data_IF_557225361395
#
_entry.id   IF_557225361395
#
_cell.length_a   1.000
_cell.length_b   1.000
_cell.length_c   1.000
_cell.angle_alpha   90.00
_cell.angle_beta   90.00
_cell.angle_gamma   90.00
#
_symmetry.space_group_name_H-M   'P 1'
#
loop_
_entity.id
_entity.type
_entity.pdbx_description
1 polymer ?
#
# COMPACT_ATOMS: atom_id res chain seq x y z
N UNK A 1 -1.48 -18.42 6.91
CA UNK A 1 -1.01 -17.07 6.33
C UNK A 1 -1.52 -17.33 4.80
N UNK A 2 -2.17 -16.22 4.44
CA UNK A 2 -2.60 -15.89 2.84
C UNK A 2 -1.40 -16.07 2.19
N UNK A 3 -1.65 -17.51 1.08
CA UNK A 3 -0.42 -17.43 0.09
C UNK A 3 -1.12 -16.66 -1.25
N UNK A 4 -1.13 -15.77 -1.55
CA UNK A 4 -1.63 -15.50 -3.36
C UNK A 4 -0.85 -14.79 -4.53
N UNK A 5 0.39 -15.13 -3.68
CA UNK A 5 1.81 -15.15 -4.61
C UNK A 5 1.39 -15.66 -6.18
N UNK A 6 1.02 -16.78 -6.33
CA UNK A 6 0.88 -17.79 -7.51
C UNK A 6 -0.39 -17.57 -7.62
N UNK A 7 -0.79 -17.89 -9.04
CA UNK A 7 -2.59 -18.21 -9.80
C UNK A 7 -2.79 -19.19 -9.28
N UNK A 8 -2.23 -20.49 -9.24
CA UNK A 8 -3.17 -21.78 -8.83
C UNK A 8 -3.61 -21.24 -6.75
N UNK A 9 -2.94 -20.83 -6.36
CA UNK A 9 -2.74 -20.63 -4.76
C UNK A 9 -4.32 -19.06 -4.97
N UNK A 10 -3.47 -18.46 -5.73
CA UNK A 10 -5.10 -17.43 -5.64
C UNK A 10 -6.25 -17.27 -5.96
N UNK A 11 -6.43 -18.35 -7.15
CA UNK A 11 -7.39 -19.21 -8.06
C UNK A 11 -8.36 -19.88 -6.38
N UNK A 12 -7.71 -20.74 -5.80
CA UNK A 12 -8.60 -21.31 -4.40
C UNK A 12 -9.44 -20.45 -3.85
N UNK A 13 -8.72 -18.94 -3.46
CA UNK A 13 -10.03 -18.26 -2.54
C UNK A 13 -10.73 -17.06 -3.81
N UNK A 14 -10.88 -17.61 -4.93
CA UNK A 14 -11.99 -17.06 -5.97
C UNK A 14 -12.88 -17.35 -5.04
N UNK A 15 -14.14 -16.81 -5.07
CA UNK A 15 -15.47 -16.89 -4.98
C UNK A 15 -15.48 -17.79 -3.01
N UNK A 16 -14.16 -17.30 -2.12
CA UNK A 16 -14.61 -17.51 -0.79
C UNK A 16 -14.89 -16.41 0.04
N UNK A 17 -16.05 -16.34 1.10
CA UNK A 17 -16.42 -15.17 1.93
C UNK A 17 -15.07 -14.22 1.66
N UNK A 18 -16.06 -13.00 2.54
CA UNK A 18 -15.11 -12.05 2.96
C UNK A 18 -13.54 -11.64 1.96
N UNK A 19 -13.15 -12.90 0.57
CA UNK A 19 -12.00 -12.08 -0.73
C UNK A 19 -11.96 -11.79 -1.10
N UNK A 20 -13.21 -11.32 -2.30
CA UNK A 20 -13.32 -10.11 -3.05
C UNK A 20 -12.50 -10.68 -4.46
N UNK A 21 -11.93 -12.10 -4.44
CA UNK A 21 -11.13 -12.12 -5.49
C UNK A 21 -12.04 -12.96 -6.61
N UNK A 22 -11.56 -12.45 -7.95
CA UNK A 22 -12.59 -12.91 -9.20
C UNK A 22 -10.97 -12.63 -9.93
N UNK A 23 -11.54 -14.02 -11.41
CA UNK A 23 -11.09 -14.28 -12.31
C UNK A 23 -11.23 -13.69 -13.28
N UNK A 24 -10.49 -12.81 -13.86
CA UNK A 24 -10.90 -11.71 -14.99
C UNK A 24 -9.68 -12.11 -16.13
N UNK A 25 -10.11 -12.64 -17.34
CA UNK A 25 -9.41 -12.88 -18.63
C UNK A 25 -9.30 -11.06 -19.54
N UNK A 26 -8.26 -10.75 -19.16
CA UNK A 26 -7.92 -9.39 -20.07
C UNK A 26 -6.76 -9.28 -21.29
N UNK A 27 -7.20 -7.93 -22.45
CA UNK A 27 -6.08 -7.91 -23.38
C UNK A 27 -5.73 -6.98 -22.63
N UNK A 28 -4.06 -7.14 -22.51
CA UNK A 28 -2.84 -6.42 -22.19
C UNK A 28 -1.65 -5.86 -23.63
N UNK A 29 -1.77 -4.24 -24.18
CA UNK A 29 -1.07 -3.96 -24.95
C UNK A 29 0.66 -4.20 -24.33
N UNK A 30 1.77 -4.56 -25.12
CA UNK A 30 2.77 -4.74 -24.45
C UNK A 30 3.70 -4.18 -25.19
N UNK A 31 4.87 -3.20 -24.73
CA UNK A 31 5.47 -2.46 -25.58
C UNK A 31 7.19 -3.19 -25.14
N UNK A 32 7.73 -4.00 -25.82
CA UNK A 32 8.82 -4.65 -25.58
C UNK A 32 10.56 -3.74 -26.51
N UNK A 33 10.67 -3.56 -25.67
CA UNK A 33 12.44 -2.84 -26.43
C UNK A 33 13.05 -3.79 -27.33
N UNK A 34 13.75 -3.76 -28.29
CA UNK A 34 14.57 -4.60 -28.92
C UNK A 34 15.66 -5.45 -28.08
N UNK A 35 15.99 -4.78 -27.13
CA UNK A 35 17.35 -6.39 -26.50
C UNK A 35 16.16 -7.40 -26.11
N UNK A 36 15.33 -7.33 -25.78
CA UNK A 36 14.30 -8.55 -25.34
C UNK A 36 13.67 -9.63 -26.65
N UNK A 37 14.74 -9.57 -27.82
CA UNK A 37 14.62 -10.33 -29.12
C UNK A 37 14.79 -11.65 -28.52
N UNK A 38 14.53 -12.92 -29.19
CA UNK A 38 14.58 -14.60 -28.29
C UNK A 38 13.78 -14.35 -27.50
N UNK A 39 13.39 -13.32 -26.25
CA UNK A 39 13.29 -13.78 -24.65
C UNK A 39 11.71 -13.02 -24.76
N UNK A 40 10.98 -13.53 -25.58
CA UNK A 40 9.43 -12.16 -25.53
C UNK A 40 8.88 -12.96 -24.71
N UNK A 41 8.78 -14.47 -24.60
CA UNK A 41 8.07 -14.94 -23.06
C UNK A 41 8.61 -14.12 -22.06
N UNK A 42 9.90 -14.04 -21.68
CA UNK A 42 9.58 -13.97 -20.09
C UNK A 42 10.05 -12.25 -19.99
N UNK A 43 10.00 -11.66 -21.30
CA UNK A 43 9.99 -9.95 -21.30
C UNK A 43 8.49 -10.09 -21.25
N UNK A 44 7.73 -10.30 -21.52
CA UNK A 44 5.93 -10.25 -21.40
C UNK A 44 5.80 -10.74 -19.36
N UNK A 45 6.24 -11.68 -19.26
CA UNK A 45 6.12 -12.30 -17.73
C UNK A 45 6.64 -11.15 -17.00
N UNK A 46 7.40 -10.23 -17.67
CA UNK A 46 8.23 -9.13 -16.52
C UNK A 46 7.44 -7.86 -16.58
N UNK A 47 6.94 -8.00 -17.57
CA UNK A 47 5.88 -6.59 -17.68
C UNK A 47 4.38 -6.87 -16.57
N UNK A 48 3.69 -8.05 -16.93
CA UNK A 48 3.00 -8.53 -16.42
C UNK A 48 3.06 -8.34 -15.00
N UNK A 49 4.16 -8.99 -14.15
CA UNK A 49 4.63 -9.25 -12.75
C UNK A 49 4.70 -7.78 -12.04
N UNK A 50 5.08 -6.82 -13.44
CA UNK A 50 5.28 -5.18 -12.72
C UNK A 50 4.34 -4.95 -12.31
N UNK A 51 3.07 -4.90 -13.19
CA UNK A 51 1.61 -4.65 -13.20
C UNK A 51 0.68 -5.07 -11.88
N UNK A 52 1.06 -6.30 -11.14
CA UNK A 52 0.29 -6.90 -9.81
C UNK A 52 0.72 -5.83 -8.63
N UNK A 53 -0.02 -6.10 -7.97
CA UNK A 53 -0.70 -5.23 -6.81
C UNK A 53 -0.88 -4.03 -6.79
N UNK A 54 -0.73 -3.51 -7.96
CA UNK A 54 -1.02 -1.78 -8.43
C UNK A 54 -2.48 -1.88 -9.05
N UNK A 55 -3.19 -0.86 -8.42
CA UNK A 55 -4.77 -0.54 -9.09
C UNK A 55 -5.12 -0.07 -10.53
N UNK A 56 -5.38 -0.99 -11.10
CA UNK A 56 -5.82 -0.90 -12.56
C UNK A 56 -7.58 -0.59 -12.95
N UNK A 57 -7.36 0.65 -13.54
CA UNK A 57 -8.84 1.42 -13.62
C UNK A 57 -9.52 0.58 -14.72
N UNK A 58 -8.34 0.23 -15.75
CA UNK A 58 -9.45 -0.88 -16.70
C UNK A 58 -9.84 -1.94 -16.14
N UNK A 59 -9.00 -2.87 -15.32
CA UNK A 59 -9.67 -4.28 -14.43
C UNK A 59 -10.43 -3.99 -12.81
N UNK A 60 -10.92 -2.47 -12.79
CA UNK A 60 -11.21 -2.30 -11.74
C UNK A 60 -10.70 -2.21 -10.51
N UNK A 61 -9.81 -2.75 -9.93
CA UNK A 61 -8.84 -3.49 -9.00
C UNK A 61 -7.65 -3.78 -8.89
N UNK A 62 -7.29 -4.63 -8.12
CA UNK A 62 -5.85 -4.75 -8.34
C UNK A 62 -5.50 -6.47 -8.87
N UNK A 63 -4.89 -6.64 -9.85
CA UNK A 63 -4.50 -7.93 -10.11
C UNK A 63 -3.23 -8.59 -9.24
N UNK A 64 -3.66 -9.81 -8.29
CA UNK A 64 -2.94 -10.57 -7.36
C UNK A 64 -1.40 -11.22 -8.12
N UNK A 65 -2.04 -12.08 -9.20
CA UNK A 65 -1.44 -12.97 -9.56
C UNK A 65 -2.24 -13.29 -11.02
N UNK A 66 -1.37 -14.17 -12.17
CA UNK A 66 -1.67 -14.19 -13.66
C UNK A 66 -1.73 -15.75 -13.88
N UNK A 67 -2.46 -15.84 -14.91
CA UNK A 67 -2.05 -17.38 -15.55
C UNK A 67 -0.92 -17.57 -16.00
N UNK A 68 0.47 -17.80 -15.78
CA UNK A 68 1.91 -17.58 -16.39
C UNK A 68 1.85 -19.52 -17.43
N UNK A 69 1.03 -20.23 -17.63
CA UNK A 69 0.63 -21.40 -18.13
C UNK A 69 0.12 -20.88 -19.34
N UNK A 70 -1.82 -20.11 -19.41
CA UNK A 70 -2.31 -19.49 -20.24
C UNK A 70 -1.66 -17.65 -20.87
N UNK A 71 -1.16 -17.91 -21.38
CA UNK A 71 -0.26 -16.19 -21.83
C UNK A 71 -0.98 -16.20 -23.10
N UNK A 72 -1.88 -15.90 -24.09
CA UNK A 72 -1.43 -16.08 -25.55
C UNK A 72 -1.21 -14.50 -26.19
N UNK A 73 -0.46 -15.36 -27.28
CA UNK A 73 -0.50 -13.99 -27.91
C UNK A 73 -1.43 -13.65 -28.91
N UNK A 74 -2.29 -12.49 -29.19
CA UNK A 74 -3.17 -12.46 -29.77
C UNK A 74 -2.85 -12.21 -31.45
N UNK A 75 -1.56 -11.66 -31.82
CA UNK A 75 -0.88 -11.78 -32.72
C UNK A 75 0.47 -12.43 -33.05
N UNK A 76 0.74 -13.02 -34.34
CA UNK A 76 2.06 -14.10 -34.26
C UNK A 76 2.92 -13.23 -34.56
N UNK A 77 3.23 -11.58 -34.86
CA UNK A 77 4.04 -10.73 -34.93
C UNK A 77 3.63 -9.60 -34.49
N UNK A 78 4.73 -9.20 -33.64
CA UNK A 78 4.99 -7.34 -32.93
C UNK A 78 4.80 -6.36 -34.34
N UNK A 79 4.15 -5.36 -33.72
CA UNK A 79 3.79 -4.18 -34.74
C UNK A 79 4.93 -3.24 -34.39
N UNK A 80 6.20 -2.86 -34.86
CA UNK A 80 6.58 -1.59 -35.29
C UNK A 80 6.26 -0.45 -35.35
N UNK A 81 6.06 0.72 -34.44
CA UNK A 81 5.01 2.02 -34.66
C UNK A 81 6.38 3.01 -35.03
N UNK A 82 6.23 3.70 -35.89
CA UNK A 82 7.13 4.83 -36.59
C UNK A 82 7.10 5.65 -35.47
N UNK A 83 8.53 5.95 -35.40
CA UNK A 83 9.50 6.75 -33.81
C UNK A 83 9.31 6.02 -32.97
N UNK A 84 8.65 4.48 -32.99
CA UNK A 84 9.09 4.19 -31.57
C UNK A 84 9.40 2.69 -31.97
N UNK A 85 11.36 2.29 -30.82
CA UNK A 85 11.72 1.48 -31.45
C UNK A 85 11.44 0.23 -30.40
N UNK A 86 10.25 0.22 -29.99
CA UNK A 86 9.95 -0.91 -29.17
C UNK A 86 9.12 -1.90 -29.97
N UNK A 87 8.88 -2.99 -30.07
CA UNK A 87 8.05 -4.33 -30.65
C UNK A 87 6.37 -3.90 -29.79
N UNK A 88 5.57 -3.69 -29.98
CA UNK A 88 4.09 -3.61 -29.76
C UNK A 88 3.59 -5.03 -30.24
N UNK A 89 2.95 -6.00 -28.74
CA UNK A 89 2.31 -7.14 -29.19
C UNK A 89 1.20 -6.71 -27.94
N UNK A 90 0.16 -7.74 -28.50
CA UNK A 90 -1.00 -7.88 -27.41
C UNK A 90 -1.34 -9.09 -27.12
N UNK A 91 -1.28 -9.33 -25.83
CA UNK A 91 -1.32 -10.40 -25.25
C UNK A 91 -3.13 -10.76 -24.40
N UNK A 92 -3.35 -11.81 -24.36
CA UNK A 92 -4.51 -12.19 -23.47
C UNK A 92 -3.90 -13.20 -22.59
N UNK A 93 -4.14 -12.70 -20.94
CA UNK A 93 -4.07 -13.87 -20.19
C UNK A 93 -5.39 -13.82 -18.83
N UNK A 94 -5.56 -14.51 -17.81
CA UNK A 94 -6.37 -14.60 -16.63
C UNK A 94 -5.29 -13.75 -15.78
N UNK A 95 -6.16 -13.05 -14.99
CA UNK A 95 -6.15 -12.32 -13.59
C UNK A 95 -6.78 -12.88 -12.45
N UNK A 96 -5.88 -13.52 -11.76
CA UNK A 96 -6.72 -13.12 -10.29
C UNK A 96 -6.95 -11.74 -10.05
N UNK A 97 -7.69 -11.31 -9.35
CA UNK A 97 -7.66 -9.98 -9.32
C UNK A 97 -8.74 -9.62 -8.26
N UNK A 98 -7.85 -8.93 -7.02
CA UNK A 98 -8.99 -8.22 -5.96
C UNK A 98 -9.64 -7.29 -6.20
N UNK A 99 -11.20 -7.10 -6.37
CA UNK A 99 -11.97 -6.60 -6.53
C UNK A 99 -12.71 -5.75 -5.09
N UNK A 100 -12.46 -5.18 -4.72
CA UNK A 100 -13.67 -4.64 -3.41
C UNK A 100 -14.45 -3.80 -3.92
N UNK A 101 -15.66 -3.78 -3.63
CA UNK A 101 -16.46 -2.52 -3.91
C UNK A 101 -17.12 -2.05 -2.45
N UNK A 102 -17.43 -0.94 -2.11
CA UNK A 102 -18.10 -0.08 -1.28
C UNK A 102 -19.02 -1.01 -0.95
N UNK A 103 -18.98 -1.15 0.74
CA UNK A 103 -20.36 -1.98 1.30
C UNK A 103 -20.18 -3.59 1.15
N UNK A 104 -18.85 -4.05 0.84
CA UNK A 104 -18.51 -5.40 0.85
C UNK A 104 -17.87 -5.46 2.29
N UNK A 105 -17.83 -6.99 2.50
CA UNK A 105 -17.57 -7.19 4.07
C UNK A 105 -15.94 -8.11 3.61
N UNK A 106 -14.96 -7.68 4.38
CA UNK A 106 -13.56 -8.04 4.48
C UNK A 106 -12.96 -8.49 5.28
N UNK A 107 -12.43 -9.51 5.12
CA UNK A 107 -11.22 -10.09 6.41
C UNK A 107 -10.28 -9.59 6.28
N UNK A 108 -9.67 -8.91 7.51
CA UNK A 108 -8.07 -8.48 7.95
C UNK A 108 -7.45 -8.44 8.81
N UNK A 109 -6.03 -8.66 8.69
CA UNK A 109 -5.31 -8.84 10.17
C UNK A 109 -4.67 -7.86 10.67
N UNK A 110 -5.20 -7.56 11.35
CA UNK A 110 -4.57 -6.06 12.64
C UNK A 110 -3.25 -6.20 12.21
N UNK A 111 -2.40 -4.99 11.83
CA UNK A 111 -1.14 -5.00 11.79
C UNK A 111 -0.32 -3.60 12.25
N UNK A 112 -1.11 -2.86 12.54
CA UNK A 112 -1.34 -1.60 12.80
C UNK A 112 -2.19 -0.57 14.10
N UNK A 113 -1.77 -0.31 15.51
CA UNK A 113 -2.62 0.49 15.64
C UNK A 113 -2.16 1.59 15.86
N UNK A 114 -3.05 2.75 15.82
CA UNK A 114 -2.84 4.35 16.09
C UNK A 114 -2.95 4.43 17.42
N UNK A 115 -1.89 5.24 18.28
CA UNK A 115 -2.04 5.43 19.38
C UNK A 115 -3.11 6.80 19.20
N UNK A 116 -4.15 7.20 20.42
CA UNK A 116 -5.09 8.11 20.37
C UNK A 116 -5.67 8.14 19.61
N UNK A 117 -6.09 7.33 18.09
CA UNK A 117 -7.36 7.18 17.19
C UNK A 117 -7.82 6.15 17.30
N UNK A 118 -9.37 6.52 17.34
CA UNK A 118 -9.95 5.06 17.25
C UNK A 118 -10.23 4.26 15.61
N UNK A 119 -9.15 4.27 15.14
CA UNK A 119 -8.53 3.88 13.61
C UNK A 119 -7.52 2.53 14.06
N UNK A 120 -7.87 1.51 13.23
CA UNK A 120 -6.34 0.42 13.14
C UNK A 120 -6.04 0.29 11.83
N UNK A 121 -5.06 -0.10 11.38
CA UNK A 121 -4.96 -0.57 10.28
C UNK A 121 -4.74 -2.03 10.04
N UNK A 122 -4.90 -2.45 9.04
CA UNK A 122 -5.18 -3.71 8.73
C UNK A 122 -4.79 -4.97 7.56
N UNK A 123 -4.46 -6.00 7.02
CA UNK A 123 -4.00 -6.08 5.90
C UNK A 123 -4.78 -7.55 5.72
N UNK A 124 -5.64 -7.11 4.27
CA UNK A 124 -6.45 -8.44 3.93
C UNK A 124 -5.41 -8.57 3.03
N UNK A 125 -5.89 -10.81 3.09
CA UNK A 125 -5.26 -11.52 2.52
C UNK A 125 -3.23 -11.25 2.57
N UNK A 126 -2.82 -10.35 3.34
CA UNK A 126 -1.26 -10.07 3.72
C UNK A 126 -0.96 -9.20 3.00
N UNK A 127 -1.69 -8.92 2.08
CA UNK A 127 -1.07 -7.39 1.03
C UNK A 127 -1.77 -6.45 1.01
N UNK A 128 -2.93 -6.34 1.17
CA UNK A 128 -3.71 -4.90 0.69
C UNK A 128 -4.31 -4.06 1.93
N UNK A 129 -3.78 -3.18 1.66
CA UNK A 129 -3.39 -2.03 3.61
C UNK A 129 -5.49 -1.58 3.36
N UNK A 130 -6.20 -1.80 4.81
CA UNK A 130 -7.02 -0.75 5.08
C UNK A 130 -6.85 -0.60 6.37
N UNK A 131 -7.40 0.53 6.29
CA UNK A 131 -7.96 1.26 7.84
C UNK A 131 -9.46 1.21 8.17
N UNK A 132 -9.72 0.52 9.19
CA UNK A 132 -10.72 0.43 9.91
C UNK A 132 -11.29 1.38 11.04
N UNK A 133 -12.45 2.00 11.31
CA UNK A 133 -12.56 2.79 12.50
C UNK A 133 -13.61 1.80 13.46
N UNK A 134 -12.91 1.15 14.90
CA UNK A 134 -14.05 0.44 15.74
C UNK A 134 -14.81 1.62 16.36
N UNK A 135 -15.25 2.96 16.13
CA UNK A 135 -16.64 3.24 17.18
C UNK A 135 -16.28 2.78 18.11
N UNK A 136 -15.28 2.94 19.02
CA UNK A 136 -15.32 2.48 20.15
C UNK A 136 -16.23 1.44 20.41
N UNK A 137 -16.16 0.08 19.51
CA UNK A 137 -16.50 -1.57 19.56
C UNK A 137 -15.26 -1.88 19.65
N UNK A 138 -15.02 -2.95 20.56
CA UNK A 138 -13.68 -3.94 20.90
C UNK A 138 -11.88 -2.95 20.37
N UNK A 139 -11.23 -2.94 21.32
CA UNK A 139 -9.87 -2.63 20.52
C UNK A 139 -9.16 -4.16 20.50
N UNK A 140 -9.48 -4.37 19.21
CA UNK A 140 -8.53 -5.57 18.36
C UNK A 140 -6.94 -5.43 18.71
N UNK A 141 -6.31 -6.35 18.82
CA UNK A 141 -4.77 -6.15 19.56
C UNK A 141 -3.83 -6.34 17.70
N UNK A 142 -2.74 -6.43 17.66
CA UNK A 142 -2.02 -6.69 16.68
C UNK A 142 -1.76 -8.10 16.56
N UNK A 143 -2.27 -8.34 15.30
CA UNK A 143 -2.65 -9.95 14.99
C UNK A 143 -3.81 -10.53 14.84
N UNK A 144 -4.91 -9.65 15.57
CA UNK A 144 -6.39 -10.11 15.81
C UNK A 144 -6.80 -10.27 14.17
N UNK A 145 -7.33 -11.14 14.17
CA UNK A 145 -8.63 -10.98 12.56
C UNK A 145 -10.14 -10.32 12.70
N UNK A 146 -10.00 -9.42 12.14
CA UNK A 146 -11.12 -8.30 11.91
C UNK A 146 -12.48 -8.57 10.54
N UNK A 147 -13.39 -8.63 10.84
CA UNK A 147 -14.55 -8.37 9.94
C UNK A 147 -14.60 -6.64 9.68
N UNK A 148 -14.81 -6.33 8.80
CA UNK A 148 -15.13 -4.61 8.22
C UNK A 148 -15.92 -4.56 6.94
N UNK A 149 -16.44 -3.62 7.05
CA UNK A 149 -17.53 -3.24 5.70
C UNK A 149 -16.75 -2.03 5.04
N UNK A 150 -15.86 -2.41 3.85
CA UNK A 150 -15.75 -1.45 2.99
C UNK A 150 -16.63 0.10 2.88
N UNK A 151 -16.02 1.19 3.27
CA UNK A 151 -17.43 2.63 3.50
C UNK A 151 -16.69 2.97 1.80
N UNK A 152 -15.31 3.02 1.85
CA UNK A 152 -15.22 4.60 1.20
C UNK A 152 -13.66 3.93 1.09
N UNK A 153 -12.83 3.87 -0.92
CA UNK A 153 -11.93 3.60 -2.08
C UNK A 153 -11.31 4.50 -2.71
N UNK A 154 -10.04 4.75 -2.52
CA UNK A 154 -9.42 6.17 -3.04
C UNK A 154 -8.34 5.45 -3.62
N UNK A 155 -7.76 5.69 -4.97
CA UNK A 155 -6.97 5.46 -5.32
C UNK A 155 -6.86 6.54 -6.06
N UNK A 156 -4.90 6.32 -6.10
CA UNK A 156 -4.04 7.87 -6.50
C UNK A 156 -3.48 7.63 -8.20
N UNK A 157 -4.02 6.49 -9.06
CA UNK A 157 -4.07 7.22 -10.45
C UNK A 157 -2.67 6.33 -10.73
N UNK A 158 -1.59 6.01 -9.53
CA UNK A 158 -0.74 5.81 -10.00
C UNK A 158 -0.21 4.28 -9.09
N UNK A 159 -1.27 3.73 -8.78
CA UNK A 159 -1.31 1.73 -8.69
C UNK A 159 -1.58 1.45 -7.00
N UNK A 160 -1.91 2.59 -6.52
CA UNK A 160 -2.20 2.60 -4.88
C UNK A 160 -3.77 2.31 -4.48
N UNK A 161 -3.98 1.87 -3.62
CA UNK A 161 -5.50 1.72 -3.33
C UNK A 161 -5.10 1.72 -2.10
N UNK A 162 -6.30 2.81 -1.01
CA UNK A 162 -6.75 2.74 0.03
C UNK A 162 -8.11 2.68 0.40
N UNK A 163 -8.25 1.51 1.12
CA UNK A 163 -9.33 1.13 1.71
C UNK A 163 -9.49 1.59 2.93
N UNK A 164 -11.01 2.18 2.88
CA UNK A 164 -11.67 2.86 4.62
C UNK A 164 -12.77 1.66 4.83
N UNK A 165 -12.95 1.68 5.96
CA UNK A 165 -14.12 0.50 6.62
C UNK A 165 -14.40 0.86 7.86
N UNK A 166 -15.53 0.33 8.32
CA UNK A 166 -16.28 0.36 9.50
C UNK A 166 -15.72 -1.24 10.22
N UNK A 167 -15.38 -1.24 11.46
CA UNK A 167 -15.30 -2.21 12.15
C UNK A 167 -17.07 -3.12 12.03
N UNK A 168 -17.03 -4.75 12.12
CA UNK A 168 -18.08 -5.21 12.32
C UNK A 168 -17.56 -6.11 13.44
N UNK A 169 -16.96 -7.23 13.81
CA UNK A 169 -16.80 -7.64 14.71
C UNK A 169 -15.50 -8.23 14.30
N UNK A 170 -14.79 -8.61 15.55
CA UNK A 170 -13.69 -9.45 15.66
C UNK A 170 -14.02 -11.48 15.56
N UNK A 171 -12.68 -11.73 14.47
CA UNK A 171 -12.96 -13.26 13.90
C UNK A 171 -12.34 -14.30 14.72
N UNK A 172 -10.93 -14.01 15.55
CA UNK A 172 -10.12 -14.53 16.25
C UNK A 172 -8.84 -13.69 16.87
N UNK A 173 -9.17 -14.09 18.20
CA UNK A 173 -7.86 -13.46 19.09
C UNK A 173 -6.67 -13.96 18.85
N UNK A 174 -5.31 -13.56 18.67
CA UNK A 174 -3.67 -13.46 18.92
C UNK A 174 -3.59 -14.51 19.59
N UNK A 175 -3.48 -15.51 19.64
CA UNK A 175 -3.12 -16.27 20.98
C UNK A 175 -1.77 -15.80 21.68
N UNK A 176 -0.76 -15.13 21.28
CA UNK A 176 -0.20 -14.44 21.60
C UNK A 176 -0.45 -13.35 22.70
N UNK A 177 -1.33 -12.96 23.19
CA UNK A 177 -1.80 -11.91 23.62
C UNK A 177 -1.58 -11.87 25.16
N UNK A 178 -1.12 -12.72 26.03
CA UNK A 178 -0.62 -12.97 27.04
C UNK A 178 0.45 -12.75 27.62
N UNK A 179 1.67 -12.72 27.11
CA UNK A 179 3.28 -12.47 27.56
C UNK A 179 3.42 -10.72 27.61
N UNK A 180 3.11 -9.79 27.53
CA UNK A 180 3.16 -8.47 27.57
C UNK A 180 2.07 -7.42 28.58
N UNK A 181 2.22 -8.05 29.69
CA UNK A 181 1.44 -7.69 30.55
C UNK A 181 2.07 -7.76 32.09
N UNK A 182 3.38 -7.98 32.50
CA UNK A 182 4.24 -8.00 34.16
C UNK A 182 5.21 -7.60 34.10
N UNK A 183 5.66 -6.18 33.61
CA UNK A 183 6.99 -5.50 35.01
C UNK A 183 6.37 -3.92 34.67
N UNK A 184 5.41 -3.49 35.25
CA UNK A 184 5.41 -2.11 36.18
C UNK A 184 6.34 -2.30 37.13
N UNK A 185 7.13 -2.44 37.64
CA UNK A 185 7.67 -2.12 39.11
C UNK A 185 6.86 -0.46 39.54
N UNK A 186 6.77 -0.49 41.01
CA UNK A 186 6.13 0.75 41.80
C UNK A 186 7.55 1.30 42.35
N UNK A 187 8.04 2.52 42.14
CA UNK A 187 8.87 2.82 43.38
C UNK A 187 8.36 4.20 43.42
N UNK A 188 8.05 3.41 44.95
CA UNK A 188 7.45 5.24 46.05
C UNK A 188 8.43 5.18 46.94
N UNK A 189 9.73 5.71 47.16
CA UNK A 189 9.23 6.97 47.97
C UNK A 189 10.26 6.61 49.34
N UNK A 190 11.40 7.49 49.51
CA UNK A 190 11.53 8.06 51.03
C UNK A 190 12.99 8.98 50.67
N UNK A 191 12.53 10.16 50.90
CA UNK A 191 13.39 11.77 50.94
C UNK A 191 14.38 11.33 52.28
N UNK A 192 15.59 12.21 52.37
CA UNK A 192 16.39 12.88 53.66
C UNK A 192 16.93 14.28 52.58
N UNK A 193 16.05 15.30 53.32
CA UNK A 193 16.75 17.02 53.55
C UNK A 193 18.20 16.54 53.87
N UNK A 194 18.67 17.74 53.06
CA UNK A 194 20.03 18.67 53.96
C UNK A 194 20.31 19.94 53.03
N UNK A 195 20.19 21.26 53.87
CA UNK A 195 20.35 22.59 53.81
C UNK A 195 22.14 22.63 53.64
N UNK A 196 22.80 23.40 52.59
CA UNK A 196 23.62 24.86 53.41
C UNK A 196 23.92 25.53 52.02
N UNK A 197 23.70 26.76 52.12
CA UNK A 197 24.04 28.26 51.62
C UNK A 197 25.36 28.08 51.82
N UNK A 198 25.86 28.65 50.47
CA UNK A 198 26.69 30.01 50.45
C UNK A 198 26.66 30.33 48.70
N UNK A 199 26.50 31.80 49.07
CA UNK A 199 26.86 32.75 47.28
C UNK A 199 28.35 32.39 46.73
N UNK A 200 28.03 32.85 45.34
CA UNK A 200 29.15 33.99 45.02
C UNK A 200 28.65 34.02 43.20
N UNK A 201 28.29 35.11 42.54
CA UNK A 201 28.40 35.41 41.63
C UNK A 201 29.92 36.36 41.27
N UNK A 202 30.10 36.33 39.91
CA UNK A 202 29.78 37.25 38.70
C UNK A 202 30.03 36.63 37.27
N UNK A 203 29.27 37.08 36.20
CA UNK A 203 29.48 37.24 35.10
C UNK A 203 30.85 36.32 33.73
N UNK A 204 30.13 36.09 32.97
CA UNK A 204 30.50 36.19 31.79
C UNK A 204 29.44 35.87 30.73
N UNK A 205 29.35 37.27 29.56
CA UNK A 205 28.90 37.39 29.02
C UNK A 205 29.10 36.85 27.36
N UNK A 206 28.37 36.57 26.93
CA UNK A 206 29.16 35.92 25.04
C UNK A 206 27.37 35.44 24.51
N UNK A 207 27.25 36.75 23.81
CA UNK A 207 26.15 37.09 22.92
C UNK A 207 26.51 36.29 21.64
N UNK A 208 25.15 35.94 20.91
CA UNK A 208 25.05 35.59 19.51
C UNK A 208 23.83 36.04 19.21
N UNK A 209 24.62 36.53 17.63
CA UNK A 209 22.80 37.63 17.45
C UNK A 209 21.64 36.62 16.27
N UNK A 210 20.64 37.49 16.06
CA UNK A 210 19.81 37.53 15.08
C UNK A 210 20.27 38.12 13.94
N UNK A 211 20.10 37.42 12.65
CA UNK A 211 20.27 38.15 10.98
C UNK A 211 19.22 37.14 10.09
N UNK A 212 17.68 37.47 9.89
CA UNK A 212 17.84 38.14 8.82
C UNK A 212 17.70 37.54 7.11
N UNK A 213 16.80 36.74 6.76
CA UNK A 213 16.00 37.25 5.51
C UNK A 213 16.82 37.47 4.28
N UNK A 214 16.39 36.60 3.64
CA UNK A 214 16.01 36.68 2.02
C UNK A 214 17.10 37.00 0.65
N UNK A 215 17.08 36.88 -0.65
CA UNK A 215 15.83 36.97 -1.41
C UNK A 215 14.66 36.01 -2.21
N UNK A 216 14.09 36.41 -3.19
CA UNK A 216 13.23 35.84 -4.10
C UNK A 216 14.05 35.94 -5.04
N UNK A 217 14.03 34.69 -5.90
CA UNK A 217 14.15 35.24 -7.24
C UNK A 217 12.94 34.86 -8.63
N UNK A 218 13.22 36.16 -9.59
CA UNK A 218 12.15 36.27 -10.82
C UNK A 218 12.04 35.58 -11.20
N UNK A 219 10.88 34.84 -12.08
CA UNK A 219 10.65 34.21 -13.39
C UNK A 219 10.36 35.65 -14.43
N UNK A 220 11.63 35.19 -15.98
CA UNK A 220 11.31 36.22 -16.89
C UNK A 220 10.39 35.13 -18.07
N UNK A 221 9.72 35.96 -18.16
CA UNK A 221 8.64 35.96 -19.14
C UNK A 221 9.22 35.88 -20.99
N UNK A 222 8.28 34.80 -21.61
CA UNK A 222 8.92 34.40 -23.24
C UNK A 222 7.89 35.25 -23.71
N UNK A 223 8.06 36.17 -24.71
CA UNK A 223 7.23 36.96 -25.57
C UNK A 223 7.89 36.48 -26.98
N UNK A 224 6.43 35.97 -27.58
CA UNK A 224 6.01 35.55 -28.81
C UNK A 224 6.63 36.42 -30.04
N UNK A 225 7.72 35.97 -30.94
CA UNK A 225 7.02 36.46 -32.47
C UNK A 225 7.19 35.87 -33.32
N UNK A 226 6.50 36.29 -34.39
CA UNK A 226 6.09 35.66 -35.68
C UNK A 226 7.01 36.75 -36.56
N UNK A 227 7.79 36.18 -37.60
CA UNK A 227 7.58 36.47 -39.37
C UNK A 227 8.55 36.10 -40.03
N UNK A 228 8.28 35.74 -41.36
CA UNK A 228 8.76 35.20 -42.74
C UNK A 228 9.39 33.62 -42.79
#
# INVERSE_FOLDING_TARGET
>A
MFDIGDFASASEYVGKEYSSLEVITHKVHVALPAGYFGKIKSAIAIILNNNLQSYSEVLQGMPVAFNRQNVKLLTPYGKIIADQSCVHIDVETEYVVFKPTVTTTLQGVVNKQLKHSNMVGCLVHGVFYASVNLEGSQNPGLGDEILFSVTKMEHDGYGYLALKGKFIRLISENPNKLEVTQKRKPENDSGIDDDHETSSSPSTDLSIPLSQAVPSEDIPEIASQSKR
#
